data_IF_858647266699
#
_entry.id   IF_858647266699
#
_cell.length_a   1.000
_cell.length_b   1.000
_cell.length_c   1.000
_cell.angle_alpha   90.00
_cell.angle_beta   90.00
_cell.angle_gamma   90.00
#
_symmetry.space_group_name_H-M   'P 1'
#
loop_
_entity.id
_entity.type
_entity.pdbx_description
1 polymer ?
#
# COMPACT_ATOMS: atom_id res chain seq x y z
N UNK A 1 -11.75 3.62 -12.89
CA UNK A 1 -12.26 1.96 -13.22
C UNK A 1 -13.50 1.92 -12.46
N UNK A 2 -14.38 1.15 -12.84
CA UNK A 2 -15.73 1.17 -12.31
C UNK A 2 -15.40 -0.62 -11.31
N UNK A 3 -15.36 -1.21 -10.41
CA UNK A 3 -15.16 -2.57 -9.83
C UNK A 3 -16.46 -2.65 -9.91
N UNK A 4 -16.83 -3.79 -10.63
CA UNK A 4 -17.59 -5.04 -10.91
C UNK A 4 -17.45 -6.00 -9.74
N UNK A 5 -16.38 -7.00 -9.32
CA UNK A 5 -16.08 -7.75 -8.70
C UNK A 5 -15.04 -7.61 -8.01
N UNK A 6 -14.67 -8.15 -6.44
CA UNK A 6 -13.80 -8.03 -5.71
C UNK A 6 -13.51 -8.82 -5.01
N UNK A 7 -12.73 -10.23 -4.56
CA UNK A 7 -12.58 -11.25 -3.35
C UNK A 7 -11.13 -11.41 -3.60
N UNK A 8 -11.24 -11.80 -2.21
CA UNK A 8 -9.67 -12.32 -1.66
C UNK A 8 -9.67 -14.01 -2.46
N UNK A 9 -8.95 -13.99 -3.10
CA UNK A 9 -7.95 -14.83 -4.14
C UNK A 9 -7.28 -16.05 -2.82
N UNK A 10 -6.20 -15.45 -2.45
CA UNK A 10 -4.97 -16.01 -1.39
C UNK A 10 -4.58 -15.24 -0.38
N UNK A 11 -4.28 -16.32 0.59
CA UNK A 11 -3.16 -15.35 1.85
C UNK A 11 -2.30 -16.16 2.36
N UNK A 12 -0.67 -15.68 2.11
CA UNK A 12 0.29 -16.14 2.21
C UNK A 12 1.11 -16.11 3.30
N UNK A 13 1.34 -16.82 4.06
CA UNK A 13 2.76 -16.69 4.63
C UNK A 13 3.63 -17.14 4.42
N UNK A 14 3.94 -17.39 3.24
CA UNK A 14 5.38 -17.76 3.05
C UNK A 14 4.92 -17.73 0.59
N UNK A 15 6.48 -17.83 0.29
CA UNK A 15 6.90 -17.46 -0.92
C UNK A 15 5.85 -18.68 -2.02
N UNK A 16 5.85 -20.05 -1.58
CA UNK A 16 5.04 -21.01 -2.23
C UNK A 16 3.75 -21.10 -1.93
N UNK A 17 3.21 -20.19 -1.14
CA UNK A 17 1.82 -20.00 -1.49
C UNK A 17 1.43 -18.70 -2.50
N UNK A 18 2.06 -17.98 -2.71
CA UNK A 18 2.10 -16.85 -4.22
C UNK A 18 1.50 -17.39 -5.19
N UNK A 19 -0.19 -16.97 -5.16
CA UNK A 19 -1.23 -17.44 -6.31
C UNK A 19 0.14 -17.70 -7.75
N UNK A 20 0.10 -18.58 -8.37
CA UNK A 20 0.45 -18.37 -9.71
C UNK A 20 -0.58 -17.81 -10.96
N UNK A 21 0.04 -16.35 -10.79
CA UNK A 21 -0.82 -15.72 -11.44
C UNK A 21 -0.08 -14.61 -12.98
N UNK A 22 -0.11 -14.77 -13.92
CA UNK A 22 0.02 -13.78 -14.72
C UNK A 22 -0.70 -12.59 -14.88
N UNK A 23 -1.54 -11.98 -14.17
CA UNK A 23 -2.23 -10.67 -14.09
C UNK A 23 -1.63 -9.70 -13.38
N UNK A 24 -1.27 -8.54 -13.78
CA UNK A 24 -0.78 -7.53 -13.02
C UNK A 24 -1.12 -7.30 -11.67
N UNK A 25 -0.44 -6.51 -10.92
CA UNK A 25 -0.48 -6.72 -9.39
C UNK A 25 0.08 -5.21 -8.90
N UNK A 26 -1.14 -5.01 -8.00
CA UNK A 26 -0.91 -3.69 -7.11
C UNK A 26 -0.51 -3.45 -5.60
N UNK A 27 0.37 -3.89 -5.37
CA UNK A 27 1.14 -3.70 -3.79
C UNK A 27 0.64 -2.53 -3.15
N UNK A 28 0.10 -2.73 -1.70
CA UNK A 28 -0.23 -1.84 -0.68
C UNK A 28 0.68 -1.82 0.11
N UNK A 29 1.56 -0.86 0.65
CA UNK A 29 2.49 -1.43 1.67
C UNK A 29 2.52 0.06 2.80
N UNK A 30 2.64 0.08 4.05
CA UNK A 30 2.47 0.96 5.13
C UNK A 30 2.49 0.48 6.32
N UNK A 31 2.94 1.23 7.70
CA UNK A 31 3.20 1.36 8.85
C UNK A 31 1.46 0.61 9.00
N UNK A 32 1.42 0.05 9.88
CA UNK A 32 0.75 -0.53 11.34
C UNK A 32 -0.30 0.87 11.50
N UNK A 33 -1.88 0.93 11.20
CA UNK A 33 -2.90 2.05 11.43
C UNK A 33 -2.49 3.07 10.65
N UNK A 34 -1.84 2.95 9.68
CA UNK A 34 -1.58 4.11 8.70
C UNK A 34 -2.78 4.23 7.63
N UNK A 35 -3.69 3.33 8.11
CA UNK A 35 -5.10 3.60 7.11
C UNK A 35 -5.23 2.32 5.67
N UNK A 36 -3.92 1.35 5.44
CA UNK A 36 -3.97 1.05 4.69
C UNK A 36 -5.05 -0.10 4.04
N UNK A 37 -5.72 -0.35 4.82
CA UNK A 37 -6.94 -1.30 4.61
C UNK A 37 -7.84 -0.68 4.26
N UNK A 38 -8.33 0.83 4.76
CA UNK A 38 -9.67 1.58 4.89
C UNK A 38 -8.99 2.34 3.35
N UNK A 39 -8.30 2.46 3.08
CA UNK A 39 -7.97 3.34 1.75
C UNK A 39 -8.05 1.66 0.66
N UNK A 40 -7.69 0.62 0.50
CA UNK A 40 -8.12 -0.64 0.22
C UNK A 40 -9.39 -0.38 -0.46
N UNK A 41 -10.24 -0.82 1.07
CA UNK A 41 -11.52 -0.59 1.14
C UNK A 41 -12.79 0.49 0.18
N UNK A 42 -11.61 1.84 0.11
CA UNK A 42 -12.36 3.07 -0.33
C UNK A 42 -11.85 3.11 -1.77
N UNK A 43 -10.90 2.59 -2.04
CA UNK A 43 -10.66 2.58 -3.05
C UNK A 43 -11.88 1.73 -3.86
N UNK A 44 -11.84 0.03 -3.56
CA UNK A 44 -12.51 -0.72 -4.74
C UNK A 44 -14.42 -0.38 -3.58
N UNK A 45 -14.80 0.31 -3.17
CA UNK A 45 -16.31 1.00 -2.87
C UNK A 45 -16.98 -0.45 -2.17
N UNK A 46 -15.83 -0.83 -1.18
CA UNK A 46 -16.23 -2.08 -0.09
C UNK A 46 -15.87 -1.85 1.19
N UNK A 47 -17.40 -2.12 1.83
CA UNK A 47 -16.85 -1.98 3.58
C UNK A 47 -16.13 -2.57 4.21
N UNK A 48 -16.06 -3.38 3.90
CA UNK A 48 -14.96 -4.89 4.46
C UNK A 48 -14.09 -5.72 4.02
N UNK A 49 -13.88 -5.75 2.59
CA UNK A 49 -13.83 -6.61 2.28
C UNK A 49 -11.71 -7.16 2.37
N UNK A 50 -10.94 -5.85 2.92
CA UNK A 50 -10.17 -5.82 3.80
C UNK A 50 -10.27 -6.09 5.18
N UNK A 51 -10.02 -6.43 5.53
CA UNK A 51 -10.38 -6.80 7.60
C UNK A 51 -9.57 -5.52 8.00
N UNK A 52 -10.54 -4.60 8.44
CA UNK A 52 -9.28 -3.16 9.31
C UNK A 52 -9.37 -3.97 10.63
N UNK A 53 -8.20 -4.22 11.03
CA UNK A 53 -7.79 -4.83 12.61
C UNK A 53 -7.14 -3.19 13.24
N UNK A 54 -8.05 -3.49 14.29
CA UNK A 54 -7.21 -2.44 15.57
C UNK A 54 -6.28 -3.13 16.30
N UNK A 55 -6.59 -4.30 16.26
CA UNK A 55 -5.38 -5.36 17.28
C UNK A 55 -4.13 -5.26 16.37
N UNK A 56 -3.38 -5.11 16.78
CA UNK A 56 -1.85 -5.12 16.01
C UNK A 56 -1.12 -6.46 16.32
N UNK A 57 -0.57 -6.96 14.93
CA UNK A 57 -0.05 -8.04 14.79
C UNK A 57 -0.95 -9.27 14.73
N UNK A 58 -2.53 -8.82 14.33
CA UNK A 58 -3.18 -9.48 13.34
C UNK A 58 -3.33 -10.13 11.32
N UNK A 59 -2.56 -9.08 10.92
CA UNK A 59 -2.51 -9.22 9.84
C UNK A 59 -0.75 -9.89 9.40
N UNK A 60 -0.45 -11.15 9.50
CA UNK A 60 0.91 -12.19 9.27
C UNK A 60 1.26 -12.62 7.66
N UNK A 61 0.01 -12.42 7.43
CA UNK A 61 -0.04 -12.67 5.98
C UNK A 61 0.10 -11.64 4.39
N UNK A 62 0.27 -12.21 3.22
CA UNK A 62 0.04 -11.59 1.99
C UNK A 62 -1.49 -11.59 1.80
N UNK A 63 -1.97 -10.60 1.50
CA UNK A 63 -3.33 -11.31 1.14
C UNK A 63 -3.22 -10.47 -0.26
N UNK A 64 -3.75 -11.22 -1.41
CA UNK A 64 -4.14 -11.35 -2.32
C UNK A 64 -5.53 -10.86 -2.93
N UNK A 65 -6.13 -9.85 -3.43
CA UNK A 65 -7.49 -9.93 -4.00
C UNK A 65 -7.76 -9.90 -5.14
N UNK A 66 -8.59 -10.77 -6.00
CA UNK A 66 -8.48 -10.58 -7.52
C UNK A 66 -10.38 -9.23 -7.59
N UNK A 67 -9.33 -8.50 -8.61
CA UNK A 67 -10.52 -6.86 -9.02
C UNK A 67 -10.87 -7.46 -10.17
N UNK A 68 -11.88 -7.38 -10.42
CA UNK A 68 -12.74 -7.90 -12.10
C UNK A 68 -12.00 -8.58 -12.84
N UNK A 69 -11.10 -9.83 -12.38
CA UNK A 69 -10.91 -11.23 -12.75
C UNK A 69 -9.92 -10.50 -13.86
N UNK A 70 -8.94 -9.53 -13.97
CA UNK A 70 -7.88 -8.77 -14.75
C UNK A 70 -6.83 -8.00 -13.16
N UNK A 71 -7.15 -8.14 -12.93
CA UNK A 71 -5.84 -7.61 -11.70
C UNK A 71 -5.58 -8.15 -10.38
N UNK A 72 -4.77 -8.36 -9.42
CA UNK A 72 -4.59 -8.17 -8.25
C UNK A 72 -4.06 -6.91 -7.44
N UNK A 73 -5.20 -6.66 -6.46
CA UNK A 73 -4.50 -5.72 -5.06
C UNK A 73 -3.82 -6.47 -4.52
N UNK A 74 -2.71 -6.42 -3.76
CA UNK A 74 -2.03 -7.39 -2.51
C UNK A 74 -2.07 -6.19 -1.10
N UNK A 75 -2.20 -6.67 -0.12
CA UNK A 75 -2.47 -6.07 0.98
C UNK A 75 -1.08 -6.62 1.56
N UNK A 76 0.30 -6.03 1.87
CA UNK A 76 1.23 -6.56 2.61
C UNK A 76 1.11 -6.44 3.91
N UNK A 77 1.65 -7.10 4.60
CA UNK A 77 1.90 -7.15 6.27
C UNK A 77 2.41 -5.76 6.50
N UNK A 78 1.35 -4.74 7.83
CA UNK A 78 1.90 -3.43 8.02
C UNK A 78 3.17 -3.77 9.16
N UNK A 79 4.05 -2.69 8.72
CA UNK A 79 5.51 -2.93 9.45
C UNK A 79 4.99 -1.78 10.69
N UNK A 80 6.10 -1.89 11.92
CA UNK A 80 6.18 -1.26 12.54
C UNK A 80 5.82 -1.46 14.28
N UNK A 81 5.16 -2.43 14.30
CA UNK A 81 5.12 -3.01 14.98
C UNK A 81 6.18 -3.10 16.39
N UNK A 82 5.90 -2.34 17.10
CA UNK A 82 6.94 -1.89 18.71
C UNK A 82 6.55 -3.38 19.46
N UNK A 83 5.78 -3.74 19.54
CA UNK A 83 5.47 -5.06 20.38
C UNK A 83 5.70 -6.81 19.55
N UNK A 84 6.49 -6.68 18.55
CA UNK A 84 6.84 -7.75 17.95
C UNK A 84 8.09 -8.25 18.34
N UNK A 85 8.08 -9.47 19.12
CA UNK A 85 9.44 -10.27 18.59
C UNK A 85 10.36 -9.82 16.98
N UNK A 86 11.56 -9.96 17.60
CA UNK A 86 13.02 -8.93 16.22
C UNK A 86 13.03 -10.65 15.48
N UNK A 87 12.53 -11.93 16.00
CA UNK A 87 12.16 -13.01 14.80
C UNK A 87 11.29 -13.09 13.85
N UNK A 88 10.43 -12.32 14.55
CA UNK A 88 8.81 -12.61 13.41
C UNK A 88 8.65 -10.78 12.76
N UNK A 89 9.35 -10.07 12.99
CA UNK A 89 9.73 -8.93 12.40
C UNK A 89 10.88 -9.24 11.18
N UNK A 90 11.68 -9.90 11.10
CA UNK A 90 12.47 -10.41 10.67
C UNK A 90 11.80 -11.48 9.47
N UNK A 91 11.30 -12.25 10.06
CA UNK A 91 10.32 -13.42 8.82
C UNK A 91 9.67 -12.31 8.08
N UNK A 92 8.67 -11.24 8.23
CA UNK A 92 7.94 -10.53 7.85
C UNK A 92 8.87 -9.84 6.74
N UNK A 93 10.19 -9.12 6.89
CA UNK A 93 10.89 -8.68 6.19
C UNK A 93 11.18 -9.32 5.49
N UNK A 94 11.67 -10.62 5.44
CA UNK A 94 12.20 -11.72 4.30
C UNK A 94 10.72 -11.82 3.64
N UNK A 95 9.58 -11.81 3.94
CA UNK A 95 8.60 -12.68 3.51
C UNK A 95 7.93 -11.61 2.26
N UNK A 96 8.39 -9.70 2.93
CA UNK A 96 7.86 -8.67 2.00
C UNK A 96 9.33 -8.46 0.47
N UNK A 97 10.33 -8.53 0.91
CA UNK A 97 11.34 -8.71 0.13
C UNK A 97 11.31 -9.94 -0.45
N UNK A 98 11.13 -10.60 -0.66
CA UNK A 98 10.65 -11.91 -0.84
C UNK A 98 9.32 -11.79 -2.29
N UNK A 99 8.47 -11.47 -1.52
CA UNK A 99 7.38 -10.97 -2.97
C UNK A 99 7.88 -9.83 -3.75
N UNK A 100 8.49 -8.89 -2.98
CA UNK A 100 8.99 -7.32 -4.00
C UNK A 100 9.42 -7.87 -5.28
N UNK A 101 10.79 -8.87 -4.77
CA UNK A 101 11.82 -8.81 -5.70
C UNK A 101 11.64 -10.28 -6.83
N UNK A 102 10.33 -11.02 -6.48
CA UNK A 102 10.27 -12.05 -7.18
C UNK A 102 8.78 -12.39 -8.14
N UNK A 103 8.46 -10.77 -7.91
CA UNK A 103 7.20 -10.46 -8.63
C UNK A 103 6.95 -10.08 -9.97
N UNK A 104 7.26 -10.66 -11.10
CA UNK A 104 7.18 -9.87 -12.51
C UNK A 104 5.87 -9.17 -12.89
N UNK A 105 5.00 -9.83 -12.50
CA UNK A 105 3.58 -9.30 -12.25
C UNK A 105 3.42 -8.20 -11.77
N UNK A 106 4.38 -7.79 -11.01
CA UNK A 106 4.02 -6.57 -9.89
C UNK A 106 4.17 -5.07 -10.54
N UNK A 107 3.76 -4.41 -11.20
CA UNK A 107 3.33 -3.14 -11.58
C UNK A 107 3.57 -1.81 -10.61
N UNK A 108 3.37 -1.86 -9.47
CA UNK A 108 3.91 -0.86 -8.73
C UNK A 108 3.21 -1.10 -6.94
N UNK A 109 4.28 -0.38 -6.60
CA UNK A 109 3.75 -0.48 -4.88
C UNK A 109 3.41 1.00 -4.18
N UNK A 110 1.75 1.00 -3.98
CA UNK A 110 1.21 2.27 -3.12
C UNK A 110 1.88 2.26 -2.02
N UNK A 111 3.14 2.92 -1.60
CA UNK A 111 3.66 3.57 -0.20
C UNK A 111 2.25 4.21 0.65
N UNK A 112 2.58 4.07 1.44
CA UNK A 112 1.10 4.84 2.38
C UNK A 112 1.98 5.33 3.87
N UNK A 113 1.88 6.71 3.70
CA UNK A 113 2.28 7.29 4.80
C UNK A 113 1.14 8.20 5.47
N UNK A 114 0.44 8.47 7.00
CA UNK A 114 0.25 8.93 7.77
C UNK A 114 0.17 10.49 7.28
N UNK A 115 -0.12 11.63 7.03
CA UNK A 115 -0.02 12.78 6.60
C UNK A 115 0.51 13.83 7.87
N UNK A 116 -0.15 13.48 8.82
CA UNK A 116 0.14 13.90 10.27
C UNK A 116 1.18 14.28 11.08
N UNK A 117 2.02 12.61 10.24
CA UNK A 117 3.61 12.50 11.04
C UNK A 117 4.55 12.29 9.62
N UNK A 118 3.86 12.49 8.54
CA UNK A 118 5.30 12.18 7.56
C UNK A 118 6.00 10.98 7.52
N UNK A 119 6.82 11.00 6.74
CA UNK A 119 7.84 9.45 6.77
C UNK A 119 8.65 8.67 7.79
N UNK A 120 8.31 7.82 8.59
CA UNK A 120 8.87 7.58 9.25
C UNK A 120 10.47 6.74 8.93
N UNK A 121 11.15 5.96 9.50
CA UNK A 121 12.51 5.62 9.23
C UNK A 121 12.01 4.18 8.52
N UNK A 122 11.27 3.39 8.82
CA UNK A 122 11.28 2.34 8.24
C UNK A 122 10.18 2.66 6.41
N UNK A 123 9.45 3.37 6.74
CA UNK A 123 8.88 4.35 5.27
C UNK A 123 9.93 4.66 3.96
N UNK A 124 11.02 5.44 4.94
CA UNK A 124 12.35 5.64 3.97
C UNK A 124 13.35 4.28 3.54
N UNK A 125 13.15 3.46 4.27
CA UNK A 125 14.18 2.03 4.20
C UNK A 125 13.37 1.18 3.14
N UNK A 126 12.34 1.41 3.12
CA UNK A 126 11.11 0.60 2.31
C UNK A 126 11.45 1.33 1.03
N UNK A 127 11.47 2.51 1.13
CA UNK A 127 11.79 3.61 -0.40
C UNK A 127 12.91 3.02 -1.05
N UNK A 128 13.97 3.31 -0.52
CA UNK A 128 15.19 3.07 -0.35
C UNK A 128 15.34 1.92 -1.05
N UNK A 129 14.72 0.52 -0.45
CA UNK A 129 14.79 -0.45 -1.32
C UNK A 129 14.12 -0.56 -2.31
N UNK A 130 12.88 -0.50 -2.67
CA UNK A 130 12.17 0.14 -4.03
C UNK A 130 13.06 0.88 -5.07
N UNK A 131 13.91 1.54 -4.68
CA UNK A 131 14.48 2.36 -5.28
C UNK A 131 15.71 2.00 -6.28
N UNK A 132 16.58 1.17 -5.06
CA UNK A 132 17.83 -0.48 -5.53
C UNK A 132 17.29 -1.10 -6.35
N UNK A 133 16.32 -1.86 -6.22
CA UNK A 133 15.43 -2.79 -6.97
C UNK A 133 14.73 -2.72 -8.45
N UNK A 134 14.53 -0.62 -8.63
CA UNK A 134 13.71 -0.15 -9.84
C UNK A 134 12.73 -0.78 -9.91
N UNK A 135 11.66 -0.57 -8.22
CA UNK A 135 10.60 -0.56 -8.27
C UNK A 135 9.30 -0.01 -8.12
N UNK A 136 8.87 0.27 -9.43
CA UNK A 136 7.86 1.48 -9.09
C UNK A 136 6.95 1.90 -8.03
N UNK A 137 6.63 3.03 -7.61
CA UNK A 137 6.25 3.72 -6.29
C UNK A 137 4.98 4.71 -6.49
N UNK A 138 4.64 4.60 -5.97
CA UNK A 138 3.29 5.94 -5.59
C UNK A 138 2.77 6.00 -4.56
N UNK A 139 3.16 7.27 -3.97
CA UNK A 139 3.07 7.80 -2.32
C UNK A 139 1.62 8.22 -2.24
N UNK A 140 1.01 7.58 -1.33
CA UNK A 140 -0.16 8.27 -0.84
C UNK A 140 -0.16 8.67 1.00
N UNK A 141 -0.60 10.16 0.30
CA UNK A 141 -0.71 10.12 2.11
C UNK A 141 -2.10 10.28 2.37
N UNK A 142 -2.38 9.25 3.66
CA UNK A 142 -3.72 9.20 4.14
C UNK A 142 -4.17 10.19 5.46
N UNK A 143 -5.44 9.97 5.49
CA UNK A 143 -5.97 10.95 6.50
C UNK A 143 -5.75 12.20 6.15
N UNK A 144 -6.21 13.27 5.19
CA UNK A 144 -5.92 14.44 4.96
C UNK A 144 -6.85 15.35 5.46
N UNK A 145 -8.04 14.33 5.94
CA UNK A 145 -9.11 15.26 6.13
C UNK A 145 -8.71 15.83 7.98
N UNK A 146 -7.64 15.05 8.80
CA UNK A 146 -7.09 15.35 9.75
C UNK A 146 -6.34 16.65 9.93
N UNK A 147 -6.24 17.54 8.65
CA UNK A 147 -5.35 18.77 8.96
C UNK A 147 -6.48 19.94 7.55
N UNK A 148 -5.83 21.39 7.74
CA UNK A 148 -6.50 21.83 7.21
C UNK A 148 -5.98 22.37 5.82
N UNK A 149 -6.44 22.47 4.58
CA UNK A 149 -6.07 22.76 3.41
C UNK A 149 -4.28 23.24 3.41
N UNK A 150 -3.91 24.14 4.13
CA UNK A 150 -2.52 24.40 4.04
C UNK A 150 -1.96 24.18 4.66
N UNK A 151 -2.28 22.96 5.64
CA UNK A 151 -1.19 22.18 6.55
C UNK A 151 -1.28 20.89 6.19
N UNK A 152 -2.36 20.53 5.04
CA UNK A 152 -2.04 19.70 3.96
C UNK A 152 -1.51 19.91 2.85
N UNK A 153 -1.51 20.65 2.22
CA UNK A 153 -0.10 21.08 0.81
C UNK A 153 1.11 21.19 2.10
N UNK A 154 1.29 21.71 2.58
CA UNK A 154 2.70 22.13 3.71
C UNK A 154 2.91 20.68 3.59
N UNK A 155 2.48 19.88 4.50
CA UNK A 155 3.17 18.26 4.82
C UNK A 155 3.37 17.84 3.31
N UNK A 156 2.24 18.01 2.46
CA UNK A 156 2.67 17.20 0.99
C UNK A 156 4.01 17.14 0.66
N UNK A 157 4.28 19.04 0.64
CA UNK A 157 6.24 19.31 0.53
C UNK A 157 7.08 18.27 1.31
N UNK A 158 6.90 18.66 2.42
CA UNK A 158 7.56 18.38 3.23
C UNK A 158 7.79 16.64 3.07
N UNK A 159 6.97 15.83 2.52
CA UNK A 159 6.51 14.46 2.11
C UNK A 159 7.56 13.83 1.63
N UNK A 160 7.42 14.91 0.28
CA UNK A 160 8.08 14.74 -0.63
C UNK A 160 9.37 15.19 -1.23
N UNK A 161 10.07 15.91 0.02
CA UNK A 161 11.55 16.68 0.44
C UNK A 161 11.84 14.90 1.06
N UNK A 162 11.17 14.90 2.17
CA UNK A 162 11.86 13.80 3.29
C UNK A 162 12.07 12.32 2.72
N UNK A 163 11.15 12.46 1.28
CA UNK A 163 11.80 10.90 0.84
C UNK A 163 11.84 11.35 -0.56
N UNK A 164 12.54 12.81 -1.16
CA UNK A 164 13.34 12.71 -2.53
C UNK A 164 12.38 12.31 -3.67
N UNK A 165 11.09 12.81 -3.46
CA UNK A 165 9.99 12.25 -4.06
C UNK A 165 10.04 13.28 -5.87
N UNK A 166 10.02 12.48 -6.90
CA UNK A 166 9.80 13.65 -7.80
C UNK A 166 8.23 14.42 -8.05
N UNK A 167 7.43 13.33 -7.86
CA UNK A 167 5.85 14.28 -7.40
C UNK A 167 5.46 14.69 -6.18
N UNK A 168 4.39 15.00 -6.19
CA UNK A 168 3.66 15.21 -4.72
C UNK A 168 3.00 13.71 -4.38
N UNK A 169 3.20 13.41 -3.46
CA UNK A 169 2.35 12.54 -2.74
C UNK A 169 0.80 12.80 -2.94
N UNK A 170 -0.17 11.98 -3.43
CA UNK A 170 -1.53 11.88 -3.35
C UNK A 170 -2.15 11.54 -1.90
N UNK A 171 -3.12 13.14 -1.88
CA UNK A 171 -3.72 12.87 -0.55
C UNK A 171 -4.66 12.22 -0.72
N UNK A 172 -5.05 11.25 0.40
CA UNK A 172 -6.18 10.96 0.05
C UNK A 172 -7.20 10.94 1.72
N UNK A 173 -8.72 10.88 2.00
CA UNK A 173 -9.01 10.73 2.91
C UNK A 173 -10.64 9.67 3.03
N UNK A 174 -10.35 8.23 3.63
CA UNK A 174 -11.49 7.60 4.00
C UNK A 174 -12.60 8.41 4.22
N UNK A 175 -12.86 9.46 5.12
CA UNK A 175 -14.49 9.68 5.67
C UNK A 175 -14.17 10.35 4.55
N UNK A 176 -14.42 11.70 3.87
CA UNK A 176 -14.92 12.20 2.82
C UNK A 176 -14.19 11.98 1.06
N UNK A 177 -13.91 10.70 0.98
CA UNK A 177 -13.37 10.24 -0.20
C UNK A 177 -12.53 10.73 -1.43
N UNK A 178 -11.64 11.82 -0.46
CA UNK A 178 -10.80 12.56 -1.37
C UNK A 178 -9.70 12.00 -1.67
N UNK A 179 -9.24 12.02 -2.86
CA UNK A 179 -8.36 11.58 -3.69
C UNK A 179 -7.92 10.36 -3.95
N UNK A 180 -9.69 9.45 -4.46
CA UNK A 180 -9.63 8.57 -4.52
C UNK A 180 -9.63 8.69 -6.14
N UNK A 181 -10.50 9.40 -6.67
CA UNK A 181 -10.10 9.36 -8.08
C UNK A 181 -9.19 9.89 -8.85
N UNK A 182 -8.07 10.72 -8.37
CA UNK A 182 -6.79 10.72 -8.68
C UNK A 182 -5.76 9.47 -8.25
N UNK A 183 -6.13 8.92 -7.17
CA UNK A 183 -5.10 7.66 -7.32
C UNK A 183 -5.57 6.52 -7.99
N UNK A 184 -6.99 6.17 -8.30
CA UNK A 184 -7.23 5.35 -9.34
C UNK A 184 -6.55 6.02 -10.84
N UNK A 185 -6.58 7.28 -11.03
CA UNK A 185 -5.67 7.34 -12.34
C UNK A 185 -4.41 7.43 -12.45
N UNK A 186 -3.73 7.44 -11.77
CA UNK A 186 -2.58 7.05 -11.31
C UNK A 186 -2.44 5.74 -11.57
N UNK A 187 -3.33 5.21 -10.87
CA UNK A 187 -3.00 3.11 -10.49
C UNK A 187 -3.58 2.59 -12.43
N UNK A 188 -4.47 3.18 -13.08
CA UNK A 188 -4.83 2.82 -14.15
C UNK A 188 -3.59 3.15 -15.57
N UNK A 189 -2.79 3.89 -14.94
CA UNK A 189 -1.49 3.81 -15.84
C UNK A 189 -1.20 3.21 -16.07
N UNK A 190 -0.99 2.21 -15.20
CA UNK A 190 0.21 1.34 -14.39
C UNK A 190 -0.06 -0.25 -14.99
N UNK A 191 -1.43 -0.02 -14.43
CA UNK A 191 -2.23 -0.97 -15.29
C UNK A 191 -2.59 -1.31 -16.53
N UNK A 192 -2.43 -0.26 -16.85
CA UNK A 192 -2.21 -0.32 -19.02
C UNK A 192 -0.88 -0.73 -20.18
N UNK A 193 0.13 -0.17 -18.93
CA UNK A 193 1.26 -0.16 -19.43
C UNK A 193 1.70 -2.01 -19.94
N UNK A 194 2.45 -2.32 -20.81
CA UNK A 194 2.51 -4.26 -21.18
C UNK A 194 3.65 -4.16 -20.21
#
# INVERSE_FOLDING_TARGET
MKIKSAGLLESAAGANQFPDLVMPEIAFAGRSNVGKSTLINSLLTRKKLVKTSSTPGKTRLINFFLINEIFCLVDLPGYGFAKVPAEMRESWRKLIETYLSRRDNLRVVVLIIDIRHGPTAQDRQLKSWLDFHQRPMLVVASKSDKLSRGKCASQLQKIKKDLELTQLPLPHSSLNKEGRGQIWKALDGWLSSP
#
